data_IF_891361004751
#
_entry.id   IF_891361004751
#
_cell.length_a   1.000
_cell.length_b   1.000
_cell.length_c   1.000
_cell.angle_alpha   90.00
_cell.angle_beta   90.00
_cell.angle_gamma   90.00
#
_symmetry.space_group_name_H-M   'P 1'
#
loop_
_entity.id
_entity.type
_entity.pdbx_description
1 polymer ?
#
# COMPACT_ATOMS: atom_id res chain seq x y z
N UNK A 1 17.45 7.96 19.53
CA UNK A 1 16.36 7.11 19.86
C UNK A 1 15.36 6.76 18.34
N UNK A 2 15.57 6.11 18.02
CA UNK A 2 14.11 5.16 17.25
C UNK A 2 13.85 6.32 15.95
N UNK A 3 14.54 6.39 14.67
CA UNK A 3 13.96 6.68 13.71
C UNK A 3 13.27 6.12 12.97
N UNK A 4 13.18 4.87 13.30
CA UNK A 4 12.32 3.40 13.39
C UNK A 4 10.84 3.85 12.85
N UNK A 5 10.09 4.76 13.45
CA UNK A 5 9.10 4.79 12.92
C UNK A 5 8.10 5.66 12.05
N UNK A 6 9.37 6.62 11.61
CA UNK A 6 8.88 7.89 10.50
C UNK A 6 8.93 6.97 9.11
N UNK A 7 9.66 6.14 8.89
CA UNK A 7 9.71 5.34 7.46
C UNK A 7 8.53 4.59 7.59
N UNK A 8 8.05 4.04 8.25
CA UNK A 8 6.59 3.60 8.17
C UNK A 8 5.70 4.31 7.84
N UNK A 9 5.47 5.61 8.54
CA UNK A 9 4.68 6.21 8.33
C UNK A 9 4.29 7.09 6.67
N UNK A 10 6.06 6.99 6.42
CA UNK A 10 5.77 7.56 4.80
C UNK A 10 5.46 6.25 3.51
N UNK A 11 5.69 4.75 3.96
CA UNK A 11 5.42 3.84 3.49
C UNK A 11 3.60 3.89 3.43
N UNK A 12 2.93 3.66 4.70
CA UNK A 12 2.25 4.09 4.83
C UNK A 12 1.00 5.02 3.87
N UNK A 13 2.25 6.36 3.73
CA UNK A 13 1.48 6.73 2.97
C UNK A 13 1.64 6.94 1.35
N UNK A 14 2.77 6.11 0.94
CA UNK A 14 3.02 5.85 -0.38
C UNK A 14 2.06 4.65 -1.14
N UNK A 15 1.94 3.63 -0.41
CA UNK A 15 0.88 2.85 -0.19
C UNK A 15 -0.51 2.98 -0.38
N UNK A 16 -0.89 3.79 0.36
CA UNK A 16 -2.31 4.83 -0.18
C UNK A 16 -2.36 5.69 -1.00
N UNK A 17 -1.48 6.49 -1.58
CA UNK A 17 -1.09 7.10 -2.95
C UNK A 17 -1.30 6.65 -3.86
N UNK A 18 -0.74 4.87 -3.78
CA UNK A 18 -0.80 4.32 -5.05
C UNK A 18 -2.48 3.75 -5.36
N UNK A 19 -2.73 3.51 -3.83
CA UNK A 19 -3.91 2.83 -4.29
C UNK A 19 -5.30 4.26 -4.70
N UNK A 20 -5.03 5.39 -4.02
CA UNK A 20 -6.03 6.44 -4.63
C UNK A 20 -5.77 6.72 -6.68
N UNK A 21 -4.09 6.60 -6.96
CA UNK A 21 -3.76 6.88 -8.58
C UNK A 21 -4.57 5.53 -9.21
N UNK A 22 -4.81 4.27 -8.50
CA UNK A 22 -5.68 3.51 -9.25
C UNK A 22 -4.84 2.41 -10.26
N UNK A 23 -3.49 2.58 -10.24
CA UNK A 23 -3.02 1.88 -11.25
C UNK A 23 -2.41 0.50 -11.16
N UNK A 24 -3.42 -0.44 -12.36
CA UNK A 24 -3.12 -1.70 -11.70
C UNK A 24 -1.79 -2.70 -12.08
N UNK A 25 -0.77 -1.32 -12.56
CA UNK A 25 0.62 -1.92 -12.17
C UNK A 25 1.07 -2.27 -11.37
N UNK A 26 0.98 -1.03 -10.56
CA UNK A 26 1.60 -1.03 -9.06
C UNK A 26 0.84 -2.88 -8.02
N UNK A 27 -0.16 -3.28 -8.31
CA UNK A 27 -0.80 -4.53 -7.79
C UNK A 27 0.47 -5.62 -7.07
N UNK A 28 1.39 -5.66 -8.12
CA UNK A 28 2.63 -6.37 -7.70
C UNK A 28 3.60 -5.60 -6.47
N UNK A 29 3.92 -4.72 -6.62
CA UNK A 29 4.40 -4.24 -5.69
C UNK A 29 3.44 -3.81 -4.67
N UNK A 30 2.35 -3.65 -4.48
CA UNK A 30 1.42 -2.90 -3.35
C UNK A 30 1.31 -4.83 -2.52
N UNK A 31 0.92 -5.75 -3.47
CA UNK A 31 1.26 -7.43 -2.88
C UNK A 31 2.34 -7.61 -2.25
N UNK A 32 3.61 -7.55 -2.66
CA UNK A 32 4.96 -7.33 -1.76
C UNK A 32 4.91 -6.91 -0.79
N UNK A 33 4.82 -5.31 -0.75
CA UNK A 33 4.46 -4.79 0.27
C UNK A 33 3.42 -5.25 1.52
N UNK A 34 2.25 -5.93 1.10
CA UNK A 34 1.23 -6.55 2.06
C UNK A 34 1.59 -7.49 2.59
N UNK A 35 2.70 -8.37 2.22
CA UNK A 35 3.10 -9.82 2.54
C UNK A 35 4.78 -9.53 3.22
N UNK A 36 5.74 -8.77 2.42
CA UNK A 36 6.95 -8.46 3.23
C UNK A 36 7.41 -7.59 4.33
N UNK A 37 6.26 -6.36 4.74
CA UNK A 37 6.81 -5.59 5.35
C UNK A 37 6.95 -5.56 6.56
N UNK A 38 7.58 -5.38 7.26
CA UNK A 38 7.69 -5.70 9.12
C UNK A 38 6.31 -4.94 9.90
N UNK A 39 6.32 -4.05 9.11
CA UNK A 39 5.16 -2.94 9.71
C UNK A 39 3.79 -3.19 9.11
N UNK A 40 2.97 -3.78 10.71
CA UNK A 40 1.72 -4.39 10.54
C UNK A 40 0.88 -2.99 9.65
N UNK A 41 0.86 -1.55 9.82
CA UNK A 41 0.23 -0.59 9.64
C UNK A 41 0.48 -0.46 8.08
N UNK A 42 1.55 -0.29 7.51
CA UNK A 42 2.28 -0.79 6.36
C UNK A 42 1.33 -1.73 5.58
N UNK A 43 1.36 -2.88 6.29
CA UNK A 43 0.29 -4.59 5.14
C UNK A 43 -0.47 -4.12 5.02
N UNK A 44 -1.65 -3.61 6.01
CA UNK A 44 -2.78 -2.73 6.39
C UNK A 44 -3.40 -1.54 5.43
N UNK A 45 -2.49 -0.91 5.09
CA UNK A 45 -2.29 0.52 4.37
C UNK A 45 -2.14 -0.57 3.02
N UNK A 46 -1.51 -1.46 2.43
CA UNK A 46 -1.27 -1.60 1.34
C UNK A 46 -2.22 -2.78 0.76
N UNK A 47 -3.03 -3.62 1.84
CA UNK A 47 -4.30 -4.72 1.23
C UNK A 47 -5.71 -3.44 1.12
N UNK A 48 -5.52 -2.53 1.71
CA UNK A 48 -6.63 -1.04 1.30
C UNK A 48 -6.44 -0.91 -0.06
N UNK A 49 -5.15 -0.44 -0.26
CA UNK A 49 -4.51 -0.13 -1.77
C UNK A 49 -4.77 -0.64 -2.82
N UNK A 50 -4.71 -2.34 -3.15
CA UNK A 50 -5.03 -3.49 -3.37
C UNK A 50 -6.69 -3.42 -3.82
N UNK A 51 -7.66 -3.13 -2.75
CA UNK A 51 -8.60 -3.77 -3.03
C UNK A 51 -9.37 -2.46 -3.75
N UNK A 52 -8.63 -0.96 -3.53
CA UNK A 52 -9.12 0.10 -4.12
C UNK A 52 -8.79 0.11 -5.25
N UNK A 53 -7.75 0.07 -5.99
CA UNK A 53 -7.61 -0.39 -7.28
C UNK A 53 -8.40 -1.41 -7.72
N UNK A 54 -8.62 -2.62 -7.21
CA UNK A 54 -9.20 -3.62 -7.65
C UNK A 54 -10.72 -2.99 -8.32
N UNK A 55 -11.18 -2.58 -7.12
CA UNK A 55 -12.66 -1.95 -7.33
C UNK A 55 -12.52 -0.50 -8.16
N UNK A 56 -11.50 0.01 -8.59
CA UNK A 56 -11.60 1.69 -9.49
C UNK A 56 -11.24 0.47 -10.74
N UNK A 57 -10.85 -0.37 -11.23
CA UNK A 57 -10.29 -1.04 -12.45
C UNK A 57 -11.45 -1.98 -12.75
N UNK A 58 -12.26 -2.85 -11.66
CA UNK A 58 -12.96 -3.72 -12.42
C UNK A 58 -14.80 -3.26 -12.37
N UNK A 59 -14.75 -1.57 -11.88
CA UNK A 59 -15.87 -0.62 -12.48
C UNK A 59 -15.74 -0.11 -13.77
N UNK A 60 -15.04 -0.59 -14.56
CA UNK A 60 -14.91 0.35 -15.55
C UNK A 60 -14.94 -1.06 -16.98
#
# INVERSE_FOLDING_TARGET
MSDETVDSSVRVRAARALGDWGSTRLLPDLECIAQQDADEHVRRAARKALEQIRQRTAGK
#
